data_IF_494455894608
#
_entry.id   IF_494455894608
#
_cell.length_a   1.000
_cell.length_b   1.000
_cell.length_c   1.000
_cell.angle_alpha   90.00
_cell.angle_beta   90.00
_cell.angle_gamma   90.00
#
_symmetry.space_group_name_H-M   'P 1'
#
loop_
_entity.id
_entity.type
_entity.pdbx_description
1 polymer ?
#
# COMPACT_ATOMS: atom_id res chain seq x y z
N UNK A 1 -12.79 -30.49 -40.73
CA UNK A 1 -14.15 -30.65 -39.71
C UNK A 1 -13.26 -29.28 -38.92
N UNK A 2 -13.19 -27.76 -38.47
CA UNK A 2 -12.36 -27.43 -37.92
C UNK A 2 -13.53 -25.74 -37.45
N UNK A 3 -14.39 -25.72 -36.76
CA UNK A 3 -15.38 -24.37 -36.14
C UNK A 3 -14.34 -23.28 -35.50
N UNK A 4 -14.54 -22.80 -36.00
CA UNK A 4 -13.77 -21.65 -35.34
C UNK A 4 -14.19 -20.76 -35.11
N UNK A 5 -14.97 -21.02 -33.26
CA UNK A 5 -15.63 -20.18 -32.59
C UNK A 5 -15.12 -18.58 -32.47
N UNK A 6 -16.39 -17.76 -33.40
CA UNK A 6 -15.98 -16.38 -33.36
C UNK A 6 -16.80 -15.29 -32.07
N UNK A 7 -15.36 -15.47 -31.22
CA UNK A 7 -15.52 -14.15 -30.23
C UNK A 7 -15.94 -13.00 -30.93
N UNK A 8 -16.89 -12.61 -30.36
CA UNK A 8 -17.17 -11.21 -31.19
C UNK A 8 -16.71 -10.03 -29.80
N UNK A 9 -16.12 -9.51 -30.29
CA UNK A 9 -15.19 -8.41 -29.24
C UNK A 9 -15.65 -7.23 -29.50
N UNK A 10 -16.27 -6.98 -28.08
CA UNK A 10 -17.65 -6.32 -28.18
C UNK A 10 -16.85 -4.82 -27.92
N UNK A 11 -16.39 -3.98 -28.97
CA UNK A 11 -15.86 -2.48 -28.63
C UNK A 11 -17.00 -1.55 -27.57
N UNK A 12 -16.26 -1.18 -26.89
CA UNK A 12 -17.43 -0.26 -26.12
C UNK A 12 -17.32 1.02 -27.37
N UNK A 13 -18.51 1.50 -26.97
CA UNK A 13 -18.83 2.57 -28.12
C UNK A 13 -18.18 3.60 -27.41
N UNK A 14 -17.41 4.61 -27.91
CA UNK A 14 -16.96 5.66 -26.91
C UNK A 14 -17.73 6.92 -26.73
N UNK A 15 -18.74 6.77 -26.97
CA UNK A 15 -20.07 8.13 -26.31
C UNK A 15 -20.58 7.27 -24.70
N UNK A 16 -20.63 5.99 -24.66
CA UNK A 16 -20.86 5.20 -23.25
C UNK A 16 -20.05 5.70 -22.28
N UNK A 17 -18.07 5.40 -22.46
CA UNK A 17 -17.25 5.71 -21.94
C UNK A 17 -17.30 7.21 -21.42
N UNK A 18 -17.31 7.95 -22.39
CA UNK A 18 -17.33 9.59 -22.05
C UNK A 18 -18.66 10.07 -21.06
N UNK A 19 -20.10 9.67 -21.34
CA UNK A 19 -20.73 9.36 -20.17
C UNK A 19 -20.78 8.65 -18.58
N UNK A 20 -20.04 7.77 -19.18
CA UNK A 20 -19.43 6.96 -17.67
C UNK A 20 -18.77 7.73 -16.91
N UNK A 21 -18.39 8.51 -17.57
CA UNK A 21 -16.74 9.53 -16.77
C UNK A 21 -17.80 10.39 -16.09
N UNK A 22 -18.72 11.35 -17.05
CA UNK A 22 -19.33 12.05 -16.30
C UNK A 22 -20.44 11.77 -15.63
N UNK A 23 -21.10 10.77 -15.51
CA UNK A 23 -21.94 10.08 -14.08
C UNK A 23 -21.07 9.98 -13.45
N UNK A 24 -19.64 9.12 -13.42
CA UNK A 24 -18.70 9.36 -12.24
C UNK A 24 -18.49 10.21 -11.35
N UNK A 25 -18.21 11.55 -12.02
CA UNK A 25 -18.05 12.84 -11.49
C UNK A 25 -19.30 13.28 -10.82
N UNK A 26 -20.54 13.54 -11.44
CA UNK A 26 -21.43 13.80 -10.84
C UNK A 26 -21.78 12.93 -9.60
N UNK A 27 -21.51 11.86 -9.67
CA UNK A 27 -21.84 11.12 -8.24
C UNK A 27 -20.74 11.49 -7.64
N UNK A 28 -19.73 11.97 -7.57
CA UNK A 28 -18.58 12.41 -6.46
C UNK A 28 -18.95 13.98 -6.37
N UNK A 29 -19.73 14.67 -6.32
CA UNK A 29 -20.23 15.52 -6.40
C UNK A 29 -21.56 15.86 -5.98
N UNK A 30 -22.25 15.01 -6.41
CA UNK A 30 -23.71 15.19 -5.61
C UNK A 30 -24.06 13.50 -5.20
N UNK A 31 -23.69 13.32 -5.31
CA UNK A 31 -24.03 11.44 -4.96
C UNK A 31 -24.02 11.48 -3.28
N UNK A 32 -23.71 12.48 -2.62
CA UNK A 32 -23.19 12.34 -0.92
C UNK A 32 -24.35 13.25 -0.67
N UNK A 33 -25.38 14.23 -1.40
CA UNK A 33 -26.67 14.51 -1.21
C UNK A 33 -27.52 13.46 -0.64
N UNK A 34 -27.45 12.20 -1.69
CA UNK A 34 -28.49 11.66 -1.71
C UNK A 34 -28.12 10.27 -0.86
N UNK A 35 -27.32 10.33 0.26
CA UNK A 35 -26.55 9.58 1.26
C UNK A 35 -27.29 10.11 2.76
N UNK A 36 -28.16 11.34 2.84
CA UNK A 36 -28.51 12.27 4.02
C UNK A 36 -29.93 11.86 4.09
N UNK A 37 -30.38 10.88 2.98
CA UNK A 37 -31.76 10.06 3.37
C UNK A 37 -31.16 8.40 3.95
N UNK A 38 -31.95 8.33 5.06
CA UNK A 38 -31.76 6.98 5.91
C UNK A 38 -31.52 5.55 5.33
N UNK A 39 -32.73 5.62 4.25
CA UNK A 39 -32.97 4.60 3.42
C UNK A 39 -32.14 4.17 2.44
N UNK A 40 -31.27 5.23 2.07
CA UNK A 40 -30.27 5.49 1.20
C UNK A 40 -29.22 4.67 1.28
N UNK A 41 -28.54 3.28 0.86
CA UNK A 41 -27.34 3.12 1.49
C UNK A 41 -25.69 3.05 0.54
N UNK A 42 -26.42 3.89 -0.77
CA UNK A 42 -25.16 4.03 -1.58
C UNK A 42 -25.59 4.46 -2.96
N UNK A 43 -25.05 5.20 -3.62
CA UNK A 43 -25.06 5.67 -5.21
C UNK A 43 -24.34 5.59 -6.19
N UNK A 44 -24.44 4.83 -6.92
CA UNK A 44 -23.48 4.32 -8.17
C UNK A 44 -23.94 4.51 -9.31
N UNK A 45 -22.70 4.61 -10.17
CA UNK A 45 -22.96 3.84 -11.93
C UNK A 45 -23.19 2.49 -11.69
N UNK A 46 -24.27 2.27 -12.40
CA UNK A 46 -24.69 1.09 -12.86
C UNK A 46 -25.04 0.93 -14.08
N UNK A 47 -25.60 -0.21 -14.53
CA UNK A 47 -27.04 -0.40 -15.17
C UNK A 47 -28.41 -0.83 -15.12
N UNK A 48 -29.33 -0.68 -15.99
CA UNK A 48 -30.36 -1.01 -15.42
C UNK A 48 -30.80 -2.20 -15.26
N UNK A 49 -31.47 -2.85 -14.23
CA UNK A 49 -32.29 -3.72 -13.80
C UNK A 49 -33.64 -4.11 -13.99
N UNK A 50 -33.64 -4.92 -15.22
CA UNK A 50 -34.91 -5.59 -15.35
C UNK A 50 -35.07 -6.68 -15.69
N UNK A 51 -36.10 -7.43 -14.67
CA UNK A 51 -36.65 -9.02 -14.31
C UNK A 51 -35.20 -9.69 -13.37
N UNK A 52 -34.45 -9.05 -12.59
CA UNK A 52 -32.72 -9.35 -11.81
C UNK A 52 -32.37 -9.53 -13.07
N UNK A 53 -32.07 -8.71 -14.33
CA UNK A 53 -30.74 -9.24 -15.53
C UNK A 53 -30.39 -7.22 -16.02
N UNK A 54 -29.50 -7.41 -16.05
CA UNK A 54 -28.83 -6.49 -16.36
C UNK A 54 -28.85 -6.00 -17.44
N UNK A 55 -29.07 -4.87 -17.88
CA UNK A 55 -29.19 -4.52 -19.67
C UNK A 55 -27.85 -3.76 -20.06
N UNK A 56 -28.17 -3.19 -21.29
CA UNK A 56 -27.10 -2.42 -21.66
C UNK A 56 -27.05 -0.84 -21.27
N UNK A 57 -27.74 -0.34 -20.74
CA UNK A 57 -28.84 1.45 -20.66
C UNK A 57 -27.68 1.41 -19.62
N UNK A 58 -27.15 2.59 -19.44
CA UNK A 58 -26.10 3.13 -18.14
C UNK A 58 -27.35 3.93 -17.75
N UNK A 59 -27.14 3.45 -15.93
CA UNK A 59 -27.99 4.10 -14.63
C UNK A 59 -27.06 4.83 -13.75
N UNK A 60 -27.73 6.07 -13.07
CA UNK A 60 -27.85 6.40 -11.81
C UNK A 60 -27.87 5.16 -10.95
N UNK A 61 -27.46 4.23 -10.00
CA UNK A 61 -27.98 3.20 -9.20
C UNK A 61 -28.07 3.56 -7.72
N UNK A 62 -29.00 3.47 -7.15
CA UNK A 62 -29.46 3.89 -5.61
C UNK A 62 -29.36 2.41 -5.22
N UNK A 63 -28.80 2.46 -4.19
CA UNK A 63 -28.89 0.91 -3.23
C UNK A 63 -29.90 1.40 -2.05
N UNK A 64 -30.82 0.76 -1.86
CA UNK A 64 -31.76 1.28 -0.44
C UNK A 64 -32.37 0.03 0.25
N UNK A 65 -32.28 0.37 1.85
CA UNK A 65 -32.60 -0.41 2.87
C UNK A 65 -33.75 -1.25 2.39
N UNK A 66 -34.92 -0.80 1.93
CA UNK A 66 -36.41 -1.20 1.76
C UNK A 66 -36.92 -0.19 0.48
N UNK A 67 -37.45 -0.89 -0.44
CA UNK A 67 -38.19 -0.53 -1.70
C UNK A 67 -39.54 -0.02 -0.90
N UNK A 68 -40.11 1.15 -1.01
CA UNK A 68 -41.21 1.93 -0.99
C UNK A 68 -41.90 2.62 -1.86
N UNK A 69 -43.23 2.38 -2.39
CA UNK A 69 -43.60 3.26 -3.12
C UNK A 69 -45.19 3.77 -2.62
N UNK A 70 -45.85 3.82 -1.87
CA UNK A 70 -46.57 4.06 -0.86
C UNK A 70 -46.29 5.57 -0.12
N UNK A 71 -47.08 6.83 -0.19
CA UNK A 71 -46.57 7.75 0.40
C UNK A 71 -46.75 7.31 2.18
N UNK A 72 -47.17 6.80 2.56
CA UNK A 72 -47.25 6.59 3.87
C UNK A 72 -46.01 5.57 4.36
N UNK A 73 -45.63 4.83 3.66
CA UNK A 73 -44.68 4.04 3.97
C UNK A 73 -43.31 4.89 3.71
N UNK A 74 -42.91 5.33 2.71
CA UNK A 74 -42.13 7.01 2.22
C UNK A 74 -41.96 7.62 3.80
N UNK A 75 -42.56 8.15 4.33
CA UNK A 75 -42.85 9.23 5.64
C UNK A 75 -42.15 8.22 6.58
N UNK A 76 -43.26 6.64 7.14
CA UNK A 76 -42.43 6.03 8.13
C UNK A 76 -41.00 5.58 8.07
N UNK A 77 -40.38 5.63 6.43
CA UNK A 77 -38.92 5.29 6.62
C UNK A 77 -37.80 6.63 6.82
N UNK A 78 -38.56 7.98 6.89
CA UNK A 78 -38.45 9.42 6.60
C UNK A 78 -37.30 9.32 5.44
N UNK A 79 -37.87 8.77 4.44
CA UNK A 79 -37.03 8.90 2.73
C UNK A 79 -37.66 9.63 1.80
N UNK A 80 -37.54 10.52 1.24
CA UNK A 80 -37.74 10.88 0.08
C UNK A 80 -37.75 10.18 -1.32
N UNK A 81 -38.97 10.67 -2.33
CA UNK A 81 -38.93 9.96 -3.72
C UNK A 81 -37.83 10.12 -4.65
N UNK A 82 -37.09 9.00 -4.93
CA UNK A 82 -36.18 9.00 -5.88
C UNK A 82 -36.17 9.64 -6.74
N UNK A 83 -35.29 10.44 -7.60
CA UNK A 83 -35.64 11.10 -9.25
C UNK A 83 -35.41 9.70 -10.45
N UNK A 84 -36.63 10.00 -10.81
CA UNK A 84 -36.67 8.48 -12.37
C UNK A 84 -36.25 8.59 -13.23
N UNK A 85 -35.23 9.92 -13.21
CA UNK A 85 -34.20 10.56 -14.26
C UNK A 85 -32.80 11.57 -13.39
N UNK A 86 -31.76 11.71 -14.11
CA UNK A 86 -30.95 12.64 -13.75
C UNK A 86 -30.81 13.11 -14.82
N UNK A 87 -30.21 14.37 -14.84
CA UNK A 87 -29.41 15.03 -16.49
C UNK A 87 -28.09 15.27 -15.97
N UNK A 88 -27.15 14.75 -16.73
CA UNK A 88 -25.54 15.17 -16.42
C UNK A 88 -25.07 15.47 -17.59
N UNK A 89 -24.22 16.72 -17.60
CA UNK A 89 -23.75 17.14 -19.68
C UNK A 89 -24.88 17.20 -20.11
N UNK A 90 -26.32 17.71 -19.83
CA UNK A 90 -27.20 17.33 -20.81
C UNK A 90 -27.77 16.45 -21.25
N UNK A 91 -27.23 15.38 -20.87
CA UNK A 91 -28.22 14.02 -21.01
C UNK A 91 -28.86 13.48 -20.21
N UNK A 92 -29.95 12.96 -20.09
CA UNK A 92 -30.84 12.40 -19.12
C UNK A 92 -30.40 10.59 -18.90
N UNK A 93 -30.20 10.76 -17.84
CA UNK A 93 -29.81 9.25 -17.41
C UNK A 93 -30.74 8.96 -16.49
N UNK A 94 -31.44 7.27 -16.64
CA UNK A 94 -32.29 6.79 -15.88
C UNK A 94 -31.88 6.17 -14.63
N UNK A 95 -32.43 6.50 -13.57
CA UNK A 95 -32.19 5.78 -12.30
C UNK A 95 -32.50 4.64 -12.19
N UNK A 96 -32.03 3.40 -11.47
CA UNK A 96 -32.16 2.42 -11.17
C UNK A 96 -32.02 2.24 -9.58
N UNK A 97 -33.33 1.63 -8.73
CA UNK A 97 -33.54 1.13 -7.07
C UNK A 97 -33.48 -0.47 -7.22
N UNK A 98 -31.88 -0.17 -6.14
CA UNK A 98 -31.99 -1.65 -6.14
C UNK A 98 -32.44 -1.89 -4.29
N UNK A 99 -32.79 -3.22 -3.79
CA UNK A 99 -33.04 -3.66 -2.49
C UNK A 99 -31.96 -4.01 -2.07
N UNK A 100 -30.93 -3.80 -0.94
CA UNK A 100 -30.27 -4.50 -0.21
C UNK A 100 -30.13 -4.13 1.13
N UNK A 101 -30.03 -4.97 1.95
CA UNK A 101 -29.41 -4.85 3.42
C UNK A 101 -28.16 -5.55 3.45
N UNK A 102 -27.22 -4.80 4.38
CA UNK A 102 -25.98 -5.18 4.79
C UNK A 102 -25.84 -4.56 5.61
N UNK A 103 -25.10 -6.12 6.23
CA UNK A 103 -24.60 -6.50 7.79
C UNK A 103 -23.26 -6.24 7.88
N UNK A 104 -23.11 -5.85 8.70
CA UNK A 104 -21.47 -5.68 9.37
C UNK A 104 -20.91 -7.06 10.09
N UNK A 105 -20.32 -8.34 9.17
CA UNK A 105 -19.66 -9.38 9.21
C UNK A 105 -18.45 -9.30 9.86
N UNK A 106 -18.18 -9.13 11.48
CA UNK A 106 -17.03 -9.15 11.52
C UNK A 106 -16.34 -10.80 11.84
N UNK A 107 -15.62 -10.96 10.10
CA UNK A 107 -14.46 -12.22 10.52
C UNK A 107 -13.18 -12.05 11.21
N UNK A 108 -13.00 -12.65 12.23
CA UNK A 108 -11.64 -12.99 12.95
C UNK A 108 -10.75 -13.28 12.03
N UNK A 109 -9.98 -12.91 11.05
CA UNK A 109 -8.24 -13.18 10.87
C UNK A 109 -7.25 -13.36 12.04
N UNK A 110 -6.50 -14.53 11.75
CA UNK A 110 -5.84 -14.32 12.53
C UNK A 110 -4.28 -13.32 12.31
N UNK A 111 -4.20 -13.20 13.43
CA UNK A 111 -2.63 -12.14 12.79
C UNK A 111 -1.75 -12.77 12.14
N UNK A 112 -1.44 -11.81 10.76
CA UNK A 112 -0.51 -12.67 10.15
C UNK A 112 0.63 -12.40 11.09
N UNK A 113 1.62 -13.79 10.84
CA UNK A 113 2.99 -13.80 11.18
C UNK A 113 4.10 -12.94 10.82
N UNK A 114 5.05 -12.36 11.48
CA UNK A 114 5.68 -11.29 11.20
C UNK A 114 6.86 -11.89 10.48
N UNK A 115 7.12 -11.68 9.46
CA UNK A 115 8.29 -12.12 8.20
C UNK A 115 9.42 -11.68 9.06
N UNK A 116 10.23 -13.16 9.00
CA UNK A 116 11.99 -13.00 10.07
C UNK A 116 12.49 -11.83 9.73
N UNK A 117 12.37 -11.40 8.45
CA UNK A 117 13.44 -9.82 7.75
C UNK A 117 12.59 -8.47 8.95
N UNK A 118 11.50 -8.76 9.55
CA UNK A 118 11.26 -7.63 10.33
C UNK A 118 11.51 -7.88 11.68
N UNK A 119 11.57 -8.96 11.76
CA UNK A 119 12.24 -9.51 13.42
C UNK A 119 13.57 -9.09 13.78
N UNK A 120 13.65 -8.37 15.42
CA UNK A 120 14.86 -8.32 15.76
C UNK A 120 16.26 -9.93 15.41
N UNK A 121 17.14 -8.91 14.86
CA UNK A 121 18.19 -10.66 14.28
C UNK A 121 19.40 -10.12 14.92
N UNK A 122 19.85 -11.12 15.79
CA UNK A 122 21.84 -10.86 16.06
C UNK A 122 22.17 -12.34 15.90
N UNK A 123 23.32 -12.47 14.92
CA UNK A 123 24.04 -11.55 13.92
C UNK A 123 22.90 -10.78 12.99
N UNK A 124 23.27 -9.54 12.96
CA UNK A 124 22.54 -8.95 11.62
C UNK A 124 23.39 -9.02 10.01
N UNK A 125 21.71 -9.57 9.43
CA UNK A 125 22.23 -10.04 8.12
C UNK A 125 21.59 -8.81 6.89
N UNK A 126 22.15 -9.08 5.83
CA UNK A 126 21.69 -7.87 4.75
C UNK A 126 20.32 -8.40 4.73
N UNK A 127 19.20 -7.74 3.76
CA UNK A 127 17.83 -7.52 3.37
C UNK A 127 17.21 -7.80 4.70
N UNK A 128 17.58 -7.41 5.84
CA UNK A 128 16.65 -7.25 7.14
C UNK A 128 16.32 -6.05 7.46
N UNK A 129 15.28 -5.86 8.21
CA UNK A 129 14.53 -4.30 8.27
C UNK A 129 16.05 -3.49 9.41
N UNK A 130 15.89 -2.33 9.16
CA UNK A 130 16.45 -1.37 9.48
C UNK A 130 15.95 0.30 9.81
N UNK A 131 16.45 1.47 10.76
CA UNK A 131 15.63 2.81 10.31
C UNK A 131 16.07 3.49 11.21
N UNK A 132 16.44 4.73 10.38
CA UNK A 132 16.66 6.08 11.94
C UNK A 132 15.03 5.57 12.47
N UNK A 133 15.27 6.05 13.82
CA UNK A 133 14.13 6.07 15.00
C UNK A 133 13.06 7.38 13.88
N UNK A 134 13.44 8.29 13.37
CA UNK A 134 12.44 9.30 12.45
C UNK A 134 11.58 8.66 11.78
N UNK A 135 12.34 7.48 11.17
CA UNK A 135 11.15 7.43 9.69
C UNK A 135 11.06 5.78 10.03
N UNK A 136 9.87 5.19 8.72
CA UNK A 136 9.16 4.06 8.77
C UNK A 136 10.48 2.77 9.15
N UNK A 137 10.44 1.98 8.37
CA UNK A 137 11.17 0.84 7.90
C UNK A 137 11.93 0.87 6.16
N UNK A 138 13.02 0.51 6.34
CA UNK A 138 13.91 0.14 5.41
C UNK A 138 14.66 -1.18 5.34
N UNK A 139 15.67 -1.61 4.41
CA UNK A 139 16.27 -2.97 4.45
C UNK A 139 17.92 -2.48 4.60
N UNK A 140 18.59 -3.17 5.02
CA UNK A 140 19.94 -3.34 5.21
C UNK A 140 20.37 -3.96 3.85
N UNK A 141 21.31 -3.07 2.98
CA UNK A 141 21.84 -3.15 1.94
C UNK A 141 23.02 -4.07 1.78
N UNK A 142 24.16 -3.86 2.65
CA UNK A 142 25.14 -5.14 2.82
C UNK A 142 26.15 -4.40 4.39
N UNK A 143 27.16 -5.38 4.57
CA UNK A 143 27.83 -4.61 5.40
C UNK A 143 29.10 -4.60 4.92
N UNK A 144 29.96 -3.47 5.24
CA UNK A 144 30.98 -3.14 4.27
C UNK A 144 31.85 -3.03 6.03
N UNK A 145 33.29 -2.74 5.53
CA UNK A 145 34.39 -2.95 6.53
C UNK A 145 35.32 -1.63 5.93
N UNK A 146 35.98 -0.75 6.87
CA UNK A 146 36.84 -0.03 6.65
C UNK A 146 38.34 0.03 6.52
N UNK A 147 38.77 0.29 5.21
CA UNK A 147 40.05 -0.39 4.90
C UNK A 147 41.00 -0.29 5.99
N UNK A 148 41.23 0.97 6.50
CA UNK A 148 42.09 0.84 7.60
C UNK A 148 42.39 0.35 9.35
N UNK A 149 40.77 0.37 9.32
CA UNK A 149 40.56 -0.12 10.76
C UNK A 149 39.64 -1.40 10.84
N UNK A 150 39.26 -1.87 9.90
CA UNK A 150 38.55 -3.50 9.60
C UNK A 150 37.45 -2.95 10.83
N UNK A 151 37.07 -1.95 10.80
CA UNK A 151 35.58 -2.22 11.65
C UNK A 151 34.86 -1.99 10.43
N UNK A 152 33.69 -2.73 11.05
CA UNK A 152 32.06 -2.89 9.85
C UNK A 152 31.25 -2.05 10.36
N UNK A 153 30.75 -1.72 9.19
CA UNK A 153 29.94 -0.81 8.93
C UNK A 153 28.47 -1.43 8.37
N UNK A 154 27.21 -1.01 8.67
CA UNK A 154 26.03 -1.35 7.92
C UNK A 154 25.68 -0.18 6.39
N UNK A 155 25.39 -0.37 5.37
CA UNK A 155 25.00 0.02 4.64
C UNK A 155 23.22 0.47 4.15
N UNK A 156 22.27 1.17 3.97
CA UNK A 156 21.43 1.33 3.24
C UNK A 156 21.37 2.79 2.72
N UNK A 157 19.52 2.39 2.24
CA UNK A 157 19.33 4.08 1.68
C UNK A 157 19.50 5.29 1.95
N UNK A 158 20.31 6.71 1.65
CA UNK A 158 19.78 7.66 2.82
C UNK A 158 18.80 7.87 3.21
N UNK A 159 17.92 7.96 3.32
CA UNK A 159 16.37 8.26 3.35
C UNK A 159 15.96 7.09 4.58
N UNK A 160 16.52 6.18 4.35
CA UNK A 160 16.22 4.90 5.43
C UNK A 160 17.17 5.23 7.07
N UNK A 161 18.44 5.57 6.59
CA UNK A 161 19.04 5.92 8.26
C UNK A 161 19.82 7.35 8.25
N UNK A 162 19.48 8.66 7.22
CA UNK A 162 19.25 9.49 7.98
C UNK A 162 18.53 10.50 7.52
N UNK A 163 18.02 10.67 6.42
CA UNK A 163 16.64 11.11 5.47
C UNK A 163 16.98 12.87 6.35
N UNK A 164 15.81 13.79 5.82
CA UNK A 164 15.95 15.34 6.16
C UNK A 164 16.07 15.79 7.16
N UNK A 165 16.25 15.63 8.19
CA UNK A 165 16.17 15.54 9.76
C UNK A 165 17.24 15.16 10.78
N UNK A 166 17.85 14.21 10.10
CA UNK A 166 18.21 13.05 10.70
C UNK A 166 19.74 13.72 11.00
N UNK A 167 20.73 13.42 11.58
CA UNK A 167 22.34 14.29 12.68
C UNK A 167 23.62 12.87 12.70
N UNK A 168 24.79 13.22 12.10
CA UNK A 168 25.87 12.48 12.40
C UNK A 168 25.10 12.03 14.28
N UNK A 169 25.30 10.72 14.30
CA UNK A 169 25.85 10.44 16.06
C UNK A 169 23.86 9.85 16.16
N UNK A 170 22.93 10.15 15.48
CA UNK A 170 21.24 9.78 15.84
C UNK A 170 21.67 8.01 15.87
N UNK A 171 20.47 7.31 16.38
CA UNK A 171 20.24 5.82 16.93
C UNK A 171 19.92 5.60 15.86
N UNK A 172 20.34 4.34 15.60
CA UNK A 172 19.47 3.34 14.09
C UNK A 172 18.78 2.30 14.97
N UNK A 173 18.04 1.44 14.25
CA UNK A 173 17.58 0.21 14.62
C UNK A 173 17.08 -0.49 14.06
N UNK A 174 17.69 -1.89 14.25
CA UNK A 174 16.92 -3.03 13.65
C UNK A 174 16.52 -3.79 14.38
N UNK A 175 15.21 -3.98 14.37
CA UNK A 175 14.38 -4.09 12.67
C UNK A 175 13.82 -1.99 13.10
N UNK A 176 13.20 -1.86 11.75
CA UNK A 176 12.90 -0.41 11.54
C UNK A 176 12.05 0.40 12.68
N UNK A 177 11.71 1.04 13.33
CA UNK A 177 10.02 1.89 13.86
C UNK A 177 8.94 0.83 13.74
N UNK A 178 8.75 1.12 11.97
CA UNK A 178 7.65 0.47 11.55
C UNK A 178 7.51 -0.91 11.74
N UNK A 179 8.17 -2.04 11.96
CA UNK A 179 8.23 -3.28 12.10
C UNK A 179 7.65 -3.44 13.83
N UNK A 180 9.30 -2.71 14.48
CA UNK A 180 9.28 -3.13 15.99
C UNK A 180 9.37 -1.27 16.47
N UNK A 181 8.60 -0.98 17.24
CA UNK A 181 8.77 0.37 17.91
C UNK A 181 9.59 0.87 19.04
N UNK A 182 10.17 -0.53 19.10
CA UNK A 182 10.45 -0.45 21.06
C UNK A 182 12.02 -0.64 20.83
N UNK A 183 12.34 1.13 20.65
CA UNK A 183 13.84 1.87 19.90
C UNK A 183 14.94 1.23 21.19
N UNK A 184 14.30 1.26 22.55
CA UNK A 184 15.88 1.20 22.77
C UNK A 184 15.96 -0.37 23.41
N UNK A 185 15.31 -1.15 22.78
CA UNK A 185 15.16 -2.92 23.07
C UNK A 185 16.39 -3.00 21.26
N UNK A 186 15.88 -1.92 20.29
CA UNK A 186 16.47 -2.14 18.74
C UNK A 186 17.64 -1.31 18.36
N UNK A 187 18.19 -0.52 19.46
CA UNK A 187 19.18 -0.44 19.25
C UNK A 187 20.52 -0.86 18.38
N UNK A 188 20.90 -0.57 17.22
CA UNK A 188 21.81 -1.46 16.49
C UNK A 188 23.20 -0.63 16.08
N UNK A 189 23.38 1.06 16.29
CA UNK A 189 24.30 1.97 16.26
C UNK A 189 24.26 2.98 16.11
N UNK A 190 25.30 3.68 15.62
CA UNK A 190 24.90 5.45 15.79
C UNK A 190 25.11 5.94 14.19
N UNK A 191 24.38 6.30 13.77
CA UNK A 191 24.68 7.31 12.10
C UNK A 191 26.37 7.76 12.28
N UNK A 192 27.10 7.54 11.23
CA UNK A 192 28.35 7.95 10.91
C UNK A 192 28.34 9.01 10.03
N UNK A 193 27.45 9.38 8.99
CA UNK A 193 27.64 9.95 8.11
C UNK A 193 27.25 9.45 6.78
N UNK A 194 27.88 9.69 5.82
CA UNK A 194 27.47 9.79 4.19
C UNK A 194 28.78 9.51 3.46
N UNK A 195 29.33 8.14 3.78
CA UNK A 195 30.49 7.58 2.23
C UNK A 195 30.24 8.05 1.17
N UNK A 196 30.77 9.15 0.66
CA UNK A 196 30.96 9.75 -0.80
C UNK A 196 32.34 8.56 -1.03
N UNK A 197 31.92 7.36 -1.77
CA UNK A 197 32.86 6.50 -2.56
C UNK A 197 33.79 8.14 -3.52
N UNK A 198 35.36 7.89 -3.07
CA UNK A 198 36.21 8.25 -3.77
C UNK A 198 35.89 8.44 -5.33
N UNK A 199 35.78 9.34 -6.32
CA UNK A 199 35.43 9.12 -7.59
C UNK A 199 36.93 8.32 -8.62
N UNK A 200 36.97 7.38 -8.85
CA UNK A 200 37.96 6.33 -9.63
C UNK A 200 37.43 5.23 -9.92
N UNK A 201 36.45 3.98 -9.03
CA UNK A 201 36.80 2.34 -9.14
C UNK A 201 35.39 2.00 -9.18
N UNK A 202 34.53 2.48 -9.05
CA UNK A 202 33.06 1.93 -9.78
C UNK A 202 31.67 2.76 -10.72
N UNK A 203 31.45 2.64 -11.78
CA UNK A 203 30.29 3.14 -12.84
C UNK A 203 29.31 3.36 -11.75
N UNK A 204 28.92 4.16 -10.56
CA UNK A 204 27.08 4.37 -10.41
C UNK A 204 27.52 5.67 -10.61
N UNK A 205 26.98 6.06 -12.03
CA UNK A 205 26.97 7.38 -12.64
C UNK A 205 24.95 7.88 -12.57
N UNK A 206 24.80 8.63 -11.28
CA UNK A 206 23.21 8.97 -10.92
C UNK A 206 22.47 8.13 -9.79
N UNK A 207 23.08 8.22 -8.75
CA UNK A 207 21.94 8.17 -7.43
C UNK A 207 22.59 8.40 -6.49
N UNK A 208 21.76 9.14 -5.49
CA UNK A 208 22.37 9.69 -3.86
C UNK A 208 22.21 8.25 -3.63
N UNK A 209 23.39 7.86 -2.98
CA UNK A 209 22.90 6.54 -2.03
C UNK A 209 24.50 6.02 -1.15
N UNK A 210 23.91 6.38 0.23
CA UNK A 210 24.81 5.79 1.19
C UNK A 210 24.80 6.31 2.20
N UNK A 211 24.02 5.89 3.74
CA UNK A 211 24.62 6.25 4.81
C UNK A 211 25.55 5.06 5.68
N UNK A 212 26.03 5.24 6.48
CA UNK A 212 27.14 4.17 7.06
C UNK A 212 26.62 4.50 8.71
N UNK A 213 26.91 3.20 9.22
CA UNK A 213 26.63 3.31 10.69
C UNK A 213 27.71 2.68 11.65
N UNK A 214 28.37 3.35 12.74
CA UNK A 214 29.24 2.64 13.72
C UNK A 214 28.76 2.23 15.11
N UNK A 215 29.11 0.93 15.44
CA UNK A 215 28.71 0.15 16.56
C UNK A 215 29.32 1.15 17.31
N UNK A 216 28.78 0.81 19.14
CA UNK A 216 29.43 1.13 20.08
C UNK A 216 29.94 -0.30 20.69
N UNK A 217 30.97 -0.74 20.99
CA UNK A 217 31.71 -2.05 21.03
C UNK A 217 30.86 -2.37 22.55
N UNK A 218 30.58 -3.73 22.20
CA UNK A 218 30.14 -4.57 23.49
C UNK A 218 30.01 -5.92 22.86
N UNK A 219 30.90 -7.09 23.48
CA UNK A 219 31.07 -8.35 23.32
C UNK A 219 30.51 -9.38 22.62
N UNK A 220 30.43 -10.26 22.05
CA UNK A 220 32.30 -10.86 21.45
C UNK A 220 32.22 -11.63 20.32
N UNK A 221 33.05 -11.04 19.69
CA UNK A 221 33.77 -11.94 18.25
C UNK A 221 35.39 -12.23 18.52
N UNK A 222 34.77 -13.60 19.60
CA UNK A 222 36.33 -14.54 19.56
C UNK A 222 36.03 -15.77 18.59
N UNK A 223 37.08 -16.31 18.07
CA UNK A 223 37.41 -16.46 17.05
C UNK A 223 36.16 -17.50 16.15
N UNK A 224 36.39 -17.63 15.30
CA UNK A 224 37.64 -18.94 14.26
C UNK A 224 37.76 -18.49 12.94
N UNK A 225 39.11 -18.13 13.14
CA UNK A 225 39.49 -18.06 12.02
C UNK A 225 41.39 -19.27 12.78
N UNK A 226 41.41 -20.47 11.81
CA UNK A 226 42.37 -21.29 12.06
C UNK A 226 41.81 -22.62 11.07
N UNK A 227 41.82 -22.39 9.66
CA UNK A 227 42.27 -23.15 8.35
C UNK A 227 43.31 -23.25 8.11
N UNK A 228 43.88 -23.92 8.12
CA UNK A 228 45.66 -24.16 7.55
C UNK A 228 45.77 -24.26 6.62
N UNK A 229 46.33 -23.43 5.80
CA UNK A 229 46.64 -23.77 4.21
C UNK A 229 48.13 -24.12 3.73
N UNK A 230 47.76 -26.52 4.49
CA UNK A 230 48.96 -27.25 3.56
C UNK A 230 47.90 -28.78 3.73
N UNK A 231 47.44 -28.59 2.78
CA UNK A 231 47.45 -30.45 2.60
C UNK A 231 46.37 -30.09 0.70
N UNK A 232 47.97 -30.74 0.26
CA UNK A 232 47.42 -30.85 -1.12
C UNK A 232 47.98 -32.52 -1.08
N UNK A 233 48.04 -33.52 -1.84
CA UNK A 233 47.79 -34.79 -2.23
C UNK A 233 47.30 -36.18 -1.22
N UNK A 234 45.87 -36.63 -2.09
CA UNK A 234 46.27 -37.81 -1.98
C UNK A 234 44.98 -37.92 -3.78
#
# INVERSE_FOLDING_TARGET
>A
MATKNGRTSRTPRPEKDELAVALRKFIRTKGADYLDDPNVSSVGVGYKHVDGKPTDELTVQFTVNEKVSEPEALEALGTSPLPESITVNGVEVPTDVIERSYEPAFRRVPEAATPPRKTRLDPIVPGVSVGHTSVSAGTIGCIVYDVDSHTPYLLSNWHVLHNATGRVGDTIVQPGPHDDNRIDDNRVGRLVGRTWGRPGTVPWRRSRIGSSIRRSVGSAWSRTRSGNPNSATR
#
